data_IF_704595995085
#
_entry.id   IF_704595995085
#
_cell.length_a   1.000
_cell.length_b   1.000
_cell.length_c   1.000
_cell.angle_alpha   90.00
_cell.angle_beta   90.00
_cell.angle_gamma   90.00
#
_symmetry.space_group_name_H-M   'P 1'
#
loop_
_entity.id
_entity.type
_entity.pdbx_description
1 polymer ?
#
# COMPACT_ATOMS: atom_id res chain seq x y z
N UNK A 1 -1.10 13.37 4.44
CA UNK A 1 -0.79 12.02 4.01
C UNK A 1 -0.31 11.73 2.59
N UNK A 2 0.64 10.78 2.26
CA UNK A 2 0.87 10.88 0.64
C UNK A 2 0.32 9.91 -0.08
N UNK A 3 -0.10 10.41 -1.52
CA UNK A 3 -0.98 9.96 -2.43
C UNK A 3 -0.47 8.12 -2.68
N UNK A 4 0.61 8.01 -2.94
CA UNK A 4 1.40 6.87 -2.46
C UNK A 4 0.71 5.57 -1.84
N UNK A 5 1.08 6.02 -0.51
CA UNK A 5 0.49 5.34 1.03
C UNK A 5 -1.20 5.35 0.72
N UNK A 6 -2.03 6.01 0.47
CA UNK A 6 -3.42 6.07 0.40
C UNK A 6 -3.84 5.02 -0.92
N UNK A 7 -2.38 5.11 -2.14
CA UNK A 7 -3.08 4.06 -3.08
C UNK A 7 -2.97 2.69 -2.69
N UNK A 8 -1.42 2.44 -2.06
CA UNK A 8 -0.98 1.05 -1.65
C UNK A 8 -2.12 0.60 -0.68
N UNK A 9 -2.61 1.22 0.33
CA UNK A 9 -3.31 0.99 1.77
C UNK A 9 -4.72 0.44 1.26
N UNK A 10 -4.96 0.84 0.27
CA UNK A 10 -6.68 0.69 -0.32
C UNK A 10 -6.44 -0.47 -1.44
N UNK A 11 -5.47 -0.74 -2.15
CA UNK A 11 -5.51 -1.54 -3.16
C UNK A 11 -4.57 -3.18 -2.59
N UNK A 12 -3.80 -2.41 -1.57
CA UNK A 12 -3.73 -4.12 -0.73
C UNK A 12 -4.84 -4.79 0.23
N UNK A 13 -6.01 -3.79 0.83
CA UNK A 13 -6.81 -3.97 1.39
C UNK A 13 -6.04 -3.39 2.93
N UNK A 14 -4.94 -3.52 3.00
CA UNK A 14 -4.25 -3.31 4.64
C UNK A 14 -5.04 -2.11 5.48
N UNK A 15 -5.28 -0.87 5.05
CA UNK A 15 -5.87 0.16 5.86
C UNK A 15 -6.76 1.10 4.78
N UNK A 16 -7.94 -0.28 4.17
CA UNK A 16 -8.87 0.71 3.40
C UNK A 16 -9.85 2.01 4.05
N UNK A 17 -9.44 3.10 3.44
CA UNK A 17 -10.59 4.66 3.52
C UNK A 17 -10.95 5.32 2.39
N UNK A 18 -11.97 5.99 2.55
CA UNK A 18 -12.76 6.54 1.54
C UNK A 18 -11.78 8.19 1.45
N UNK A 19 -10.94 8.54 2.36
CA UNK A 19 -10.44 9.93 2.39
C UNK A 19 -9.09 9.41 2.99
N UNK A 20 -8.48 10.29 2.91
CA UNK A 20 -6.75 10.29 3.62
C UNK A 20 -6.68 9.86 4.86
N UNK A 21 -7.67 10.96 5.89
CA UNK A 21 -7.79 10.74 7.13
C UNK A 21 -8.36 9.63 7.81
N UNK A 22 -9.09 8.62 7.02
CA UNK A 22 -9.35 7.39 7.29
C UNK A 22 -8.53 6.23 7.07
N UNK A 23 -7.63 6.66 6.31
CA UNK A 23 -6.16 5.49 5.97
C UNK A 23 -5.13 5.85 6.84
N UNK A 24 -5.12 6.81 7.40
CA UNK A 24 -4.39 7.69 8.69
C UNK A 24 -4.37 6.49 9.64
N UNK A 25 -5.67 7.16 9.76
CA UNK A 25 -6.58 6.36 11.53
C UNK A 25 -6.26 4.80 11.59
N UNK A 26 -6.57 4.64 10.48
CA UNK A 26 -6.51 2.83 10.07
C UNK A 26 -4.99 2.32 10.24
N UNK A 27 -4.05 3.39 9.62
CA UNK A 27 -2.35 2.53 9.49
C UNK A 27 -2.18 2.43 11.40
N UNK A 28 -2.77 4.18 11.91
CA UNK A 28 -2.12 3.73 13.02
C UNK A 28 -2.75 3.09 14.38
N UNK A 29 -4.41 2.13 13.66
CA UNK A 29 -4.61 0.83 14.41
C UNK A 29 -4.03 -0.47 13.80
N UNK A 30 -4.27 -0.58 13.16
CA UNK A 30 -3.34 -2.35 12.73
C UNK A 30 -2.13 -2.11 12.28
N UNK A 31 -1.08 -0.96 12.62
CA UNK A 31 0.37 -1.35 12.19
C UNK A 31 0.65 -1.50 13.58
N UNK A 32 1.73 -2.64 14.30
CA UNK A 32 2.48 -2.74 15.67
C UNK A 32 3.12 -1.76 15.57
N UNK A 33 3.32 -0.85 16.82
CA UNK A 33 3.86 -0.23 17.63
C UNK A 33 5.44 0.15 16.77
N UNK A 34 6.43 -1.67 17.13
CA UNK A 34 7.11 -1.42 16.50
C UNK A 34 7.77 -1.07 15.54
N UNK A 35 6.71 -1.01 14.45
CA UNK A 35 6.69 -0.86 12.37
C UNK A 35 6.59 0.59 12.69
N UNK A 36 6.08 1.61 13.21
CA UNK A 36 4.95 2.55 13.05
C UNK A 36 6.13 3.82 12.61
N UNK A 37 7.51 4.05 12.95
CA UNK A 37 8.22 4.66 12.81
C UNK A 37 8.89 4.82 11.35
N UNK A 38 8.46 3.29 10.62
CA UNK A 38 9.22 2.72 9.34
C UNK A 38 8.42 2.62 8.20
N UNK A 39 7.12 2.41 8.98
CA UNK A 39 5.64 2.07 7.55
C UNK A 39 5.99 3.32 6.89
N UNK A 40 5.74 4.26 7.13
CA UNK A 40 5.13 5.21 5.98
C UNK A 40 6.27 5.28 4.89
N UNK A 41 7.39 5.12 5.38
CA UNK A 41 8.49 5.19 4.04
C UNK A 41 8.70 4.23 3.32
N UNK A 42 8.46 2.95 3.98
CA UNK A 42 8.15 1.41 3.09
C UNK A 42 7.21 1.71 2.51
N UNK A 43 5.76 2.23 3.30
CA UNK A 43 4.92 2.20 1.79
C UNK A 43 5.18 3.52 1.10
N UNK A 44 5.62 4.57 1.12
CA UNK A 44 5.99 5.43 0.63
C UNK A 44 6.68 4.86 -0.97
N UNK A 45 8.16 4.32 -0.73
CA UNK A 45 9.02 3.39 -1.40
C UNK A 45 7.97 2.56 -2.40
N UNK A 46 7.68 1.72 -1.51
CA UNK A 46 6.59 0.91 -2.30
C UNK A 46 5.49 1.47 -3.18
N UNK A 47 4.80 2.30 -3.07
CA UNK A 47 3.64 3.10 -3.54
C UNK A 47 4.82 3.58 -5.34
N UNK A 48 5.53 4.62 -4.88
CA UNK A 48 6.62 4.99 -6.02
C UNK A 48 7.26 4.11 -6.67
N UNK A 49 7.50 2.79 -6.06
CA UNK A 49 8.50 2.23 -7.17
C UNK A 49 7.91 0.87 -7.35
N UNK A 50 6.66 0.17 -7.48
CA UNK A 50 6.42 -0.87 -7.14
C UNK A 50 4.94 -0.91 -7.61
N UNK A 51 3.96 -0.57 -6.46
CA UNK A 51 2.25 -0.20 -6.60
C UNK A 51 2.32 1.59 -7.25
N UNK A 52 2.65 1.79 -8.23
CA UNK A 52 2.51 2.54 -9.40
C UNK A 52 1.04 2.59 -9.80
N UNK A 53 0.72 4.12 -9.79
CA UNK A 53 -0.77 4.49 -10.39
C UNK A 53 -1.64 3.98 -11.37
N UNK A 54 -0.94 3.62 -13.04
CA UNK A 54 -0.68 3.17 -14.21
C UNK A 54 -1.10 1.63 -14.16
N UNK A 55 0.05 1.38 -14.63
CA UNK A 55 0.75 -0.17 -14.63
C UNK A 55 1.04 -0.84 -13.44
N UNK A 56 1.10 -1.02 -12.25
CA UNK A 56 1.65 -1.17 -11.13
C UNK A 56 2.16 -3.16 -11.40
N UNK A 57 3.58 -3.05 -11.17
CA UNK A 57 4.55 -4.13 -11.17
C UNK A 57 4.08 -5.13 -9.81
N UNK A 58 3.30 -6.04 -10.26
CA UNK A 58 2.30 -7.11 -9.35
C UNK A 58 3.36 -8.34 -9.47
N UNK A 59 3.73 -8.91 -10.97
CA UNK A 59 4.54 -9.54 -11.06
C UNK A 59 6.25 -9.52 -10.49
N UNK A 60 6.26 -8.41 -9.74
CA UNK A 60 7.73 -8.16 -9.19
C UNK A 60 7.51 -7.73 -7.78
N UNK A 61 6.02 -7.55 -7.37
CA UNK A 61 5.46 -7.21 -5.94
C UNK A 61 6.49 -8.13 -5.20
N UNK A 62 6.97 -8.01 -3.94
CA UNK A 62 7.28 -8.70 -2.74
C UNK A 62 6.01 -9.15 -1.78
N UNK A 63 5.20 -8.76 -2.09
CA UNK A 63 3.88 -8.83 -1.19
C UNK A 63 2.62 -9.16 -2.06
N UNK A 64 2.76 -9.55 -3.05
CA UNK A 64 1.98 -9.60 -4.39
C UNK A 64 0.67 -10.62 -4.22
N UNK A 65 1.28 -12.23 -3.28
CA UNK A 65 0.71 -13.33 -2.70
C UNK A 65 0.05 -12.98 -1.42
N UNK A 66 0.63 -11.95 -0.56
CA UNK A 66 -0.60 -11.25 0.26
C UNK A 66 -1.64 -10.17 -0.41
N UNK A 67 -1.42 -9.86 -1.10
CA UNK A 67 -2.15 -8.47 -1.67
C UNK A 67 -3.87 -8.87 -2.28
N UNK A 68 -4.66 -8.38 -1.90
CA UNK A 68 -5.88 -8.32 -2.45
C UNK A 68 -6.42 -7.54 -3.42
N UNK A 69 -5.66 -6.97 -4.08
CA UNK A 69 -5.81 -6.39 -5.50
C UNK A 69 -6.04 -7.05 -6.71
N UNK A 70 -7.80 -7.21 -6.74
CA UNK A 70 -8.15 -7.69 -8.15
C UNK A 70 -8.09 -8.05 -9.63
N UNK A 71 -7.58 -6.44 -9.44
CA UNK A 71 -6.37 -6.02 -11.01
C UNK A 71 -5.52 -6.13 -11.35
N UNK A 72 -4.66 -6.95 -11.03
CA UNK A 72 -3.07 -7.56 -10.53
C UNK A 72 -2.47 -7.65 -12.07
N UNK A 73 -1.44 -7.28 -12.30
CA UNK A 73 -0.60 -6.86 -13.24
C UNK A 73 0.98 -8.04 -13.27
N UNK A 74 0.88 -9.07 -14.32
CA UNK A 74 1.71 -9.66 -14.34
C UNK A 74 2.59 -8.63 -15.58
N UNK A 75 3.67 -9.07 -15.46
CA UNK A 75 5.07 -8.37 -15.95
C UNK A 75 5.40 -9.40 -16.90
N UNK A 76 5.21 -9.47 -18.33
CA UNK A 76 5.50 -10.47 -19.16
C UNK A 76 6.96 -10.11 -19.29
#
# INVERSE_FOLDING_TARGET
MDTHIYRVSNRTKFAMGKNVDQVEQKLLKVVPAEFKVDVHHWLILHGRYTCIARKPRCGSCIIEDLCEYKEKVEID
#
